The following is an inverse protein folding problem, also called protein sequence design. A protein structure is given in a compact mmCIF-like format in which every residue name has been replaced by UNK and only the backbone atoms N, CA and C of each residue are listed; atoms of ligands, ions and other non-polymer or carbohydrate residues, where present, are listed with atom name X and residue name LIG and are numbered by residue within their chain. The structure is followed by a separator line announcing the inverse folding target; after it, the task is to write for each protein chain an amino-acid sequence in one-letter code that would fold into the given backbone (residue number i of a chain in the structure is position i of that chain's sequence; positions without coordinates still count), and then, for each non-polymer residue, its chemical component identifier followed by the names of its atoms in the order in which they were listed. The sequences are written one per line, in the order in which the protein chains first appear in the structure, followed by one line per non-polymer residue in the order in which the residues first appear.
data_IF_039548483967
#
_entry.id   IF_039548483967
#
_cell.length_a   1.000
_cell.length_b   1.000
_cell.length_c   1.000
_cell.angle_alpha   90.00
_cell.angle_beta   90.00
_cell.angle_gamma   90.00
#
_symmetry.space_group_name_H-M   'P 1'
#
loop_
_entity.id
_entity.type
_entity.pdbx_description
1 polymer ?
#
# COMPACT_ATOMS: atom_id res chain seq x y z
N UNK A 1 -9.58 8.57 4.01
CA UNK A 1 -9.62 7.49 5.20
C UNK A 1 -8.73 6.16 4.25
N UNK A 2 -7.86 5.44 4.68
CA UNK A 2 -7.65 4.45 3.87
C UNK A 2 -8.06 3.95 2.49
N UNK A 3 -10.12 4.00 2.92
CA UNK A 3 -10.80 3.56 1.90
C UNK A 3 -10.59 4.50 0.47
N UNK A 4 -10.47 5.72 0.47
CA UNK A 4 -10.54 6.82 -0.30
C UNK A 4 -9.60 6.56 -1.12
N UNK A 5 -8.31 6.71 -0.30
CA UNK A 5 -6.61 6.44 -0.98
C UNK A 5 -7.20 5.62 -1.84
N UNK A 6 -7.32 4.13 -1.54
CA UNK A 6 -7.80 3.08 -2.38
C UNK A 6 -8.28 3.43 -3.53
N UNK A 7 -9.44 3.76 -3.47
CA UNK A 7 -10.54 4.25 -4.89
C UNK A 7 -9.79 5.06 -5.64
N UNK A 8 -9.31 6.34 -5.19
CA UNK A 8 -8.94 7.03 -5.82
C UNK A 8 -7.10 6.86 -6.89
N UNK A 9 -6.25 6.22 -5.85
CA UNK A 9 -4.76 5.98 -6.45
C UNK A 9 -4.71 4.89 -7.02
N UNK A 10 -5.50 3.88 -6.41
CA UNK A 10 -5.06 2.18 -7.05
C UNK A 10 -4.84 2.32 -8.35
N UNK A 11 -6.05 2.96 -9.48
CA UNK A 11 -5.95 2.66 -10.71
C UNK A 11 -4.34 3.16 -11.40
N UNK A 12 -3.79 4.59 -10.45
CA UNK A 12 -2.45 5.30 -11.05
C UNK A 12 -1.36 4.50 -10.40
N UNK A 13 -1.81 3.57 -9.27
CA UNK A 13 -0.51 2.81 -8.63
C UNK A 13 -0.42 1.38 -9.63
N UNK A 14 -1.57 1.44 -10.21
CA UNK A 14 -1.48 -0.13 -10.79
C UNK A 14 -0.83 0.07 -12.41
N UNK A 15 -0.78 1.41 -12.80
CA UNK A 15 -0.54 1.66 -13.82
C UNK A 15 0.74 1.78 -13.87
N UNK A 16 1.37 2.93 -12.73
CA UNK A 16 2.78 3.22 -12.65
C UNK A 16 3.47 1.21 -12.64
N UNK A 17 2.43 0.80 -11.89
CA UNK A 17 3.51 -0.61 -11.51
C UNK A 17 2.79 -1.87 -12.46
N UNK A 18 2.54 -1.98 -13.53
CA UNK A 18 1.92 -3.04 -14.19
C UNK A 18 2.55 -4.88 -14.23
N UNK A 19 3.23 -4.82 -13.82
CA UNK A 19 4.42 -5.95 -13.40
C UNK A 19 4.29 -6.31 -11.99
N UNK A 20 3.64 -5.72 -11.06
CA UNK A 20 3.74 -5.69 -9.42
C UNK A 20 2.20 -6.11 -9.00
N UNK A 21 2.20 -7.27 -8.70
CA UNK A 21 1.02 -7.48 -8.00
C UNK A 21 0.78 -7.62 -6.46
N UNK A 22 -0.15 -6.23 -6.95
CA UNK A 22 -0.74 -5.57 -5.72
C UNK A 22 -2.57 -6.30 -5.25
N UNK A 23 -2.83 -6.51 -4.24
CA UNK A 23 -3.66 -7.30 -3.24
C UNK A 23 -4.25 -6.37 -2.14
N UNK A 24 -5.47 -6.03 -2.47
CA UNK A 24 -6.25 -5.62 -1.47
C UNK A 24 -7.21 -6.12 -0.89
N UNK A 25 -7.20 -6.29 0.46
CA UNK A 25 -7.94 -6.80 1.15
C UNK A 25 -8.78 -6.31 2.35
N UNK A 26 -10.25 -6.17 1.98
CA UNK A 26 -11.01 -5.44 2.91
C UNK A 26 -11.29 -6.25 3.86
N UNK A 27 -11.21 -5.58 5.13
CA UNK A 27 -11.29 -6.39 6.20
C UNK A 27 -11.99 -5.07 7.48
N UNK A 28 -12.54 -5.89 8.37
CA UNK A 28 -13.74 -4.72 9.38
C UNK A 28 -12.93 -5.25 10.59
N UNK A 29 -12.98 -4.21 11.77
CA UNK A 29 -12.12 -4.13 12.72
C UNK A 29 -11.11 -4.77 13.38
N UNK A 30 -9.97 -4.30 12.15
CA UNK A 30 -8.95 -4.02 12.21
C UNK A 30 -8.28 -2.90 11.66
N UNK A 31 -6.80 -3.28 12.31
CA UNK A 31 -5.95 -1.61 11.56
C UNK A 31 -5.80 -2.12 10.53
N UNK A 32 -5.31 -0.81 9.88
CA UNK A 32 -5.36 -0.99 8.10
C UNK A 32 -3.66 -0.75 7.92
N UNK A 33 -3.43 -2.30 7.33
CA UNK A 33 -1.26 -2.35 7.53
C UNK A 33 -1.43 -2.04 5.85
N UNK A 34 -0.10 -1.81 5.17
CA UNK A 34 0.19 -2.25 4.06
C UNK A 34 1.35 -3.39 3.91
N UNK A 35 1.64 -3.92 3.01
CA UNK A 35 2.47 -5.14 2.88
C UNK A 35 3.40 -5.21 1.89
N UNK A 36 4.92 -5.12 1.94
CA UNK A 36 5.24 -5.02 0.50
C UNK A 36 6.16 -6.30 0.66
N UNK A 37 6.22 -7.84 -0.44
CA UNK A 37 7.36 -8.68 -0.23
C UNK A 37 8.36 -7.92 -1.84
N UNK A 38 9.70 -8.39 -0.83
CA UNK A 38 10.30 -7.80 -2.25
C UNK A 38 11.19 -9.00 -2.84
N UNK A 39 12.09 -8.94 -4.01
CA UNK A 39 13.05 -10.30 -4.55
C UNK A 39 13.75 -10.87 -2.93
N UNK A 40 13.82 -11.60 -2.93
CA UNK A 40 14.71 -12.73 -1.73
C UNK A 40 14.11 -12.81 -0.52
N UNK A 41 13.04 -12.75 -0.78
CA UNK A 41 11.63 -12.97 0.32
C UNK A 41 11.49 -12.43 1.83
N UNK A 42 12.41 -10.92 1.38
CA UNK A 42 12.14 -9.89 2.45
C UNK A 42 10.67 -9.51 2.62
N UNK A 43 10.31 -9.57 3.68
CA UNK A 43 8.61 -8.86 3.67
C UNK A 43 8.63 -7.69 5.02
N UNK A 44 8.07 -6.48 4.39
CA UNK A 44 7.72 -5.38 5.46
C UNK A 44 6.07 -5.19 5.53
N UNK A 45 6.16 -4.79 6.75
CA UNK A 45 4.46 -4.54 7.22
C UNK A 45 4.88 -2.93 7.39
N UNK A 46 4.20 -2.41 6.88
CA UNK A 46 3.91 -0.80 7.87
C UNK A 46 2.37 -0.81 8.16
N UNK A 47 1.99 -0.01 9.38
CA UNK A 47 0.73 0.17 9.78
C UNK A 47 0.48 1.90 9.18
N UNK A 48 -1.05 1.73 9.05
CA UNK A 48 -1.39 3.10 8.45
C UNK A 48 -2.37 3.42 9.07
N UNK A 49 -3.34 2.88 10.50
CA UNK A 49 -3.35 3.50 11.41
C UNK A 49 -3.19 5.40 11.25
N UNK A 50 -4.46 5.77 11.56
CA UNK A 50 -4.40 7.33 11.73
C UNK A 50 -4.00 8.28 10.66
N UNK A 51 -3.44 7.25 9.58
CA UNK A 51 -2.60 8.50 8.49
C UNK A 51 -3.75 8.40 7.57
N UNK A 52 -3.36 10.11 6.99
CA UNK A 52 -4.43 10.91 5.82
C UNK A 52 -4.17 9.95 4.29
N UNK A 53 -4.73 10.29 3.84
CA UNK A 53 -4.84 9.60 1.83
C UNK A 53 -2.73 10.26 1.49
N UNK A 54 -2.83 11.32 1.61
CA UNK A 54 -1.30 11.37 1.20
C UNK A 54 -0.26 11.12 2.15
N UNK A 55 -0.62 10.78 3.77
CA UNK A 55 0.59 10.15 3.50
C UNK A 55 0.52 8.67 3.92
N UNK A 56 -0.59 8.25 3.73
CA UNK A 56 -0.40 6.53 3.22
C UNK A 56 0.05 6.65 1.82
N UNK A 57 0.09 7.33 0.88
CA UNK A 57 0.97 7.69 -0.40
C UNK A 57 1.71 7.81 -0.01
N UNK A 58 2.58 8.47 0.49
CA UNK A 58 4.25 8.23 0.72
C UNK A 58 4.53 7.37 1.59
N UNK A 59 4.00 6.54 2.00
CA UNK A 59 4.05 5.60 3.05
C UNK A 59 4.60 4.25 2.06
N UNK A 60 3.25 4.57 0.90
CA UNK A 60 3.61 3.43 -0.07
C UNK A 60 4.70 3.28 -1.15
N UNK A 61 5.03 4.52 -1.26
CA UNK A 61 6.01 5.13 -2.02
C UNK A 61 7.13 4.79 -1.55
N UNK A 62 7.66 5.18 -0.20
CA UNK A 62 8.74 4.24 0.44
C UNK A 62 8.93 3.12 0.75
N UNK A 63 7.92 2.11 0.51
CA UNK A 63 7.94 0.72 0.18
C UNK A 63 8.60 0.39 -1.47
N UNK A 64 7.95 1.17 -2.62
CA UNK A 64 8.50 1.23 -3.59
C UNK A 64 9.77 0.78 -3.79
N UNK A 65 10.35 1.44 -3.16
CA UNK A 65 12.18 2.23 -3.17
C UNK A 65 13.15 0.90 -2.55
N UNK A 66 12.64 -0.20 -2.36
CA UNK A 66 13.44 -1.23 -1.30
C UNK A 66 13.15 -2.26 -2.33
N UNK A 67 12.46 -2.16 -3.63
CA UNK A 67 12.85 -3.66 -4.67
C UNK A 67 14.04 -3.10 -5.88
#
# INVERSE_FOLDING_TARGET
MTRDFIESSYVELKKANPTLPILVRECSGVVPKAWARYGRGEEVSVPLDGLSAEQVGASLAKLNRKA
#
